data_IF_633269821500
#
_entry.id   IF_633269821500
#
_cell.length_a   1.000
_cell.length_b   1.000
_cell.length_c   1.000
_cell.angle_alpha   90.00
_cell.angle_beta   90.00
_cell.angle_gamma   90.00
#
_symmetry.space_group_name_H-M   'P 1'
#
loop_
_entity.id
_entity.type
_entity.pdbx_description
1 polymer ?
#
# COMPACT_ATOMS: atom_id res chain seq x y z
N UNK A 1 31.88 -13.76 4.13
CA UNK A 1 30.61 -12.94 4.23
C UNK A 1 30.81 -11.40 3.89
N UNK A 2 30.15 -11.23 2.29
CA UNK A 2 30.49 -9.73 2.65
C UNK A 2 29.69 -8.81 3.20
N UNK A 3 30.55 -7.85 4.11
CA UNK A 3 29.75 -6.74 4.64
C UNK A 3 28.87 -6.13 3.94
N UNK A 4 27.73 -5.91 4.14
CA UNK A 4 26.41 -5.25 3.51
C UNK A 4 26.39 -4.05 3.41
N UNK A 5 27.39 -3.47 3.11
CA UNK A 5 27.79 -1.81 3.20
C UNK A 5 26.24 -0.85 2.33
N UNK A 6 26.24 -0.33 3.39
CA UNK A 6 24.94 0.76 2.98
C UNK A 6 25.31 1.78 2.03
N UNK A 7 24.82 2.60 0.91
CA UNK A 7 25.13 3.35 0.09
C UNK A 7 25.53 4.92 0.90
N UNK A 8 26.00 6.03 0.61
CA UNK A 8 25.68 6.91 1.01
C UNK A 8 24.68 7.98 1.17
N UNK A 9 23.72 7.61 -0.23
CA UNK A 9 22.30 8.20 0.39
C UNK A 9 21.69 7.44 1.20
N UNK A 10 21.29 6.22 1.38
CA UNK A 10 20.86 5.58 2.82
C UNK A 10 21.57 6.12 3.84
N UNK A 11 22.52 6.22 4.12
CA UNK A 11 23.31 7.08 5.44
C UNK A 11 22.60 7.82 5.68
N UNK A 12 23.11 8.63 4.69
CA UNK A 12 22.03 10.71 4.26
C UNK A 12 20.59 10.21 5.18
N UNK A 13 19.85 9.58 4.74
CA UNK A 13 18.32 9.86 5.21
C UNK A 13 18.14 9.10 6.70
N UNK A 14 18.95 8.11 6.54
CA UNK A 14 19.15 7.65 8.23
C UNK A 14 19.43 8.62 8.86
N UNK A 15 20.49 9.67 8.61
CA UNK A 15 21.10 10.24 9.57
C UNK A 15 19.78 11.60 9.46
N UNK A 16 19.33 11.87 9.07
CA UNK A 16 18.06 13.14 8.70
C UNK A 16 16.78 12.44 9.92
N UNK A 17 16.52 11.21 9.87
CA UNK A 17 15.53 10.32 10.53
C UNK A 17 15.91 10.22 11.94
N UNK A 18 17.52 9.90 12.39
CA UNK A 18 17.71 10.61 13.75
C UNK A 18 17.85 11.60 14.55
N UNK A 19 18.08 12.60 13.48
CA UNK A 19 18.04 13.67 13.86
C UNK A 19 16.67 14.41 14.21
N UNK A 20 15.38 14.27 13.55
CA UNK A 20 14.52 14.26 14.08
C UNK A 20 13.58 13.35 14.82
N UNK A 21 14.88 12.48 15.88
CA UNK A 21 14.05 11.70 17.19
C UNK A 21 13.51 10.61 16.18
N UNK A 22 13.03 9.97 15.12
CA UNK A 22 12.87 9.16 14.47
C UNK A 22 14.17 7.95 14.49
N UNK A 23 13.88 7.12 15.62
CA UNK A 23 15.16 5.26 15.82
C UNK A 23 14.44 4.50 15.22
N UNK A 24 12.97 4.47 15.25
CA UNK A 24 12.63 3.28 14.24
C UNK A 24 13.28 2.44 13.37
N UNK A 25 13.92 1.77 13.23
CA UNK A 25 14.52 1.12 12.18
C UNK A 25 13.79 0.00 11.14
N UNK A 26 12.60 -0.49 11.64
CA UNK A 26 11.58 -1.23 10.75
C UNK A 26 11.13 -0.03 9.68
N UNK A 27 11.03 -0.98 8.52
CA UNK A 27 10.62 -0.52 6.91
C UNK A 27 8.95 0.07 7.76
N UNK A 28 8.83 1.41 7.25
CA UNK A 28 7.38 2.06 7.05
C UNK A 28 6.14 1.55 6.31
N UNK A 29 5.49 1.46 6.39
CA UNK A 29 4.06 1.25 5.33
C UNK A 29 4.26 1.74 4.46
N UNK A 30 4.80 1.28 3.32
CA UNK A 30 4.77 1.66 2.17
C UNK A 30 3.40 2.07 1.73
N UNK A 31 3.57 3.38 1.32
CA UNK A 31 2.77 3.94 0.41
C UNK A 31 2.27 3.42 -1.20
N UNK A 32 1.68 2.61 -0.80
CA UNK A 32 1.23 1.16 -2.18
C UNK A 32 0.63 2.31 -2.85
N UNK A 33 -0.17 1.74 -3.81
CA UNK A 33 -1.55 2.64 -4.62
C UNK A 33 -2.69 2.57 -3.42
N UNK A 34 -3.38 4.19 -3.31
CA UNK A 34 -4.72 3.89 -2.37
C UNK A 34 -5.51 2.68 -2.93
N UNK A 35 -6.26 2.37 -1.81
CA UNK A 35 -7.01 1.52 -1.95
C UNK A 35 -8.25 2.48 -2.35
N UNK A 36 -8.77 2.24 -3.93
CA UNK A 36 -9.80 3.04 -3.99
C UNK A 36 -11.16 2.29 -3.57
N UNK A 37 -11.33 1.04 -3.27
CA UNK A 37 -12.26 0.31 -2.99
C UNK A 37 -12.71 -0.16 -2.10
N UNK A 38 -14.15 -0.20 -1.58
CA UNK A 38 -14.31 -0.85 0.09
C UNK A 38 -14.58 -2.05 -0.12
N UNK A 39 -13.49 -3.05 0.47
CA UNK A 39 -13.34 -4.20 0.91
C UNK A 39 -14.67 -4.72 0.94
N UNK A 40 -15.39 -4.61 2.15
CA UNK A 40 -16.19 -4.96 2.80
C UNK A 40 -17.78 -4.78 1.93
N UNK A 41 -17.97 -3.63 0.90
CA UNK A 41 -18.90 -3.75 -0.33
C UNK A 41 -18.58 -4.57 -1.32
N UNK A 42 -17.20 -4.67 -1.56
CA UNK A 42 -16.93 -5.62 -2.68
C UNK A 42 -17.26 -7.29 -2.54
N UNK A 43 -16.81 -7.48 -1.18
CA UNK A 43 -17.47 -9.20 -0.38
C UNK A 43 -18.69 -9.37 -0.54
N UNK A 44 -19.50 -8.15 0.01
CA UNK A 44 -21.33 -7.98 0.22
C UNK A 44 -21.69 -8.68 -1.19
N UNK A 45 -21.17 -7.52 -2.42
CA UNK A 45 -21.31 -7.98 -3.57
C UNK A 45 -21.25 -9.10 -4.44
N UNK A 46 -19.91 -9.59 -3.90
CA UNK A 46 -19.50 -10.53 -4.50
C UNK A 46 -20.68 -11.67 -3.68
N UNK A 47 -21.11 -11.71 -2.92
CA UNK A 47 -21.59 -13.08 -1.90
C UNK A 47 -22.84 -13.06 -2.02
N UNK A 48 -23.67 -11.67 -2.49
CA UNK A 48 -24.95 -11.55 -2.93
C UNK A 48 -25.20 -12.29 -4.70
N UNK A 49 -23.99 -11.91 -5.46
CA UNK A 49 -24.10 -12.70 -6.74
C UNK A 49 -22.51 -12.81 -7.37
N UNK A 50 -22.10 -14.33 -6.71
CA UNK A 50 -20.80 -14.87 -7.58
C UNK A 50 -20.46 -14.84 -8.95
N UNK A 51 -21.46 -14.71 -9.64
CA UNK A 51 -21.57 -15.02 -10.97
C UNK A 51 -21.35 -13.60 -11.65
N UNK A 52 -21.27 -12.75 -10.83
CA UNK A 52 -21.27 -11.38 -11.10
C UNK A 52 -19.97 -10.73 -12.04
N UNK A 53 -20.17 -9.55 -12.81
CA UNK A 53 -19.22 -9.81 -14.22
C UNK A 53 -17.98 -8.09 -13.46
N UNK A 54 -16.91 -8.06 -13.59
CA UNK A 54 -15.97 -7.30 -13.03
C UNK A 54 -16.89 -5.77 -13.39
N UNK A 55 -17.10 -5.31 -14.79
CA UNK A 55 -17.92 -4.21 -15.01
C UNK A 55 -18.71 -3.73 -14.05
N UNK A 56 -19.80 -5.03 -13.61
CA UNK A 56 -20.77 -4.57 -12.90
C UNK A 56 -20.43 -4.05 -11.27
N UNK A 57 -19.69 -4.90 -11.04
CA UNK A 57 -18.74 -4.48 -9.51
C UNK A 57 -18.41 -3.18 -10.03
N UNK A 58 -17.57 -2.85 -10.59
CA UNK A 58 -17.08 -1.22 -10.55
C UNK A 58 -17.72 -0.14 -10.79
N UNK A 59 -19.21 -0.49 -11.81
CA UNK A 59 -20.16 0.65 -11.31
C UNK A 59 -20.79 0.53 -10.35
N UNK A 60 -21.36 -0.21 -9.58
CA UNK A 60 -21.91 -0.50 -7.94
C UNK A 60 -21.16 -0.15 -6.78
N UNK A 61 -19.49 0.27 -7.56
CA UNK A 61 -18.61 0.50 -6.48
C UNK A 61 -18.27 2.37 -7.00
N UNK A 62 -18.98 2.82 -7.76
CA UNK A 62 -18.56 4.04 -8.31
C UNK A 62 -16.67 4.08 -8.84
N UNK A 63 -16.40 3.13 -8.74
CA UNK A 63 -14.89 2.80 -9.21
C UNK A 63 -14.56 3.00 -10.79
N UNK A 64 -13.98 4.02 -10.88
CA UNK A 64 -13.44 4.38 -12.39
C UNK A 64 -11.64 3.99 -12.12
N UNK A 65 -11.52 3.21 -12.92
CA UNK A 65 -10.33 2.90 -12.81
C UNK A 65 -9.32 4.04 -13.60
N UNK A 66 -8.02 4.31 -12.79
CA UNK A 66 -7.32 4.80 -13.27
C UNK A 66 -6.27 5.08 -14.88
#
# INVERSE_FOLDING_TARGET
MAAATVSYDTAKVWFRKFKNGEFCLEDQSRSGRPVAVNEERLLELVQEDPRRCNGGLAEKLDYTPP
#
